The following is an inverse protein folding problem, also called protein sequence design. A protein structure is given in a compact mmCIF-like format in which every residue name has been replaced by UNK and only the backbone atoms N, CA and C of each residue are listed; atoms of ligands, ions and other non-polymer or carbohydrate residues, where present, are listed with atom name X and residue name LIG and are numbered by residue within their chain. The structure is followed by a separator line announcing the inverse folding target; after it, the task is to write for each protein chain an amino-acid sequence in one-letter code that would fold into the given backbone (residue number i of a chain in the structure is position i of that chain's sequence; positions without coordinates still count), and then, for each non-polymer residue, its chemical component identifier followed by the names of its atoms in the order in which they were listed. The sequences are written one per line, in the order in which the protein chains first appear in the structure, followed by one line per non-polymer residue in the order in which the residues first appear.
data_IF_459489584459
#
_entry.id   IF_459489584459
#
_cell.length_a   1.000
_cell.length_b   1.000
_cell.length_c   1.000
_cell.angle_alpha   90.00
_cell.angle_beta   90.00
_cell.angle_gamma   90.00
#
_symmetry.space_group_name_H-M   'P 1'
#
loop_
_entity.id
_entity.type
_entity.pdbx_description
1 polymer ?
#
# COMPACT_ATOMS: atom_id res chain seq x y z
N UNK A 1 -17.17 49.24 -1.36
CA UNK A 1 -16.68 48.06 -1.33
C UNK A 1 -16.59 46.85 -0.57
N UNK A 2 -17.16 46.41 -0.66
CA UNK A 2 -17.98 45.17 -0.22
C UNK A 2 -18.36 43.99 -1.02
N UNK A 3 -18.53 44.39 -2.45
CA UNK A 3 -19.04 43.27 -3.33
C UNK A 3 -18.04 42.39 -3.97
N UNK A 4 -16.73 42.72 -4.17
CA UNK A 4 -15.74 42.54 -4.50
C UNK A 4 -14.99 40.92 -3.57
N UNK A 5 -15.22 40.98 -2.56
CA UNK A 5 -14.73 40.10 -1.43
C UNK A 5 -15.23 38.72 -1.62
N UNK A 6 -16.85 38.78 -1.73
CA UNK A 6 -17.23 37.58 -2.43
C UNK A 6 -17.15 36.41 -3.14
N UNK A 7 -16.67 37.14 -4.24
CA UNK A 7 -16.69 36.67 -5.91
C UNK A 7 -14.95 35.71 -5.77
N UNK A 8 -13.90 36.14 -4.65
CA UNK A 8 -12.88 35.13 -4.70
C UNK A 8 -13.17 33.96 -3.74
N UNK A 9 -14.07 34.16 -3.00
CA UNK A 9 -14.19 32.67 -2.23
C UNK A 9 -15.14 31.60 -3.21
N UNK A 10 -15.84 32.26 -4.24
CA UNK A 10 -16.24 31.19 -4.91
C UNK A 10 -15.43 30.46 -6.26
N UNK A 11 -14.27 30.89 -6.04
CA UNK A 11 -13.33 30.32 -7.10
C UNK A 11 -12.02 29.33 -6.61
N UNK A 12 -12.26 29.16 -5.80
CA UNK A 12 -10.95 28.55 -4.26
C UNK A 12 -11.76 26.80 -4.68
N UNK A 13 -12.64 26.21 -4.78
CA UNK A 13 -13.18 25.01 -4.42
C UNK A 13 -13.61 24.09 -5.81
N UNK A 14 -12.75 24.63 -7.01
CA UNK A 14 -13.07 24.08 -8.03
C UNK A 14 -11.65 23.04 -8.28
N UNK A 15 -10.76 22.83 -7.54
CA UNK A 15 -9.27 22.57 -7.31
C UNK A 15 -8.96 20.93 -6.76
N UNK A 16 -9.80 20.63 -5.95
CA UNK A 16 -9.75 19.52 -4.74
C UNK A 16 -10.23 18.77 -4.97
N UNK A 17 -10.29 17.91 -6.38
CA UNK A 17 -11.07 17.01 -6.95
C UNK A 17 -9.16 15.58 -6.56
N UNK A 18 -8.88 15.73 -5.70
CA UNK A 18 -7.47 14.81 -5.37
C UNK A 18 -8.53 13.56 -5.41
N UNK A 19 -8.16 12.98 -6.89
CA UNK A 19 -8.57 11.01 -7.33
C UNK A 19 -7.94 10.79 -6.05
N UNK A 20 -8.14 10.27 -4.87
CA UNK A 20 -7.71 9.19 -4.17
C UNK A 20 -8.25 7.57 -4.91
N UNK A 21 -9.05 7.80 -5.46
CA UNK A 21 -9.84 6.50 -6.22
C UNK A 21 -9.11 5.48 -6.36
N UNK A 22 -7.49 5.76 -6.88
CA UNK A 22 -6.66 4.57 -7.36
C UNK A 22 -5.71 4.27 -6.00
N UNK A 23 -5.56 4.71 -4.86
CA UNK A 23 -4.50 4.53 -3.91
C UNK A 23 -4.52 2.87 -3.51
N UNK A 24 -4.36 2.03 -3.24
CA UNK A 24 -4.50 0.77 -2.45
C UNK A 24 -4.94 1.04 -1.19
N UNK A 25 -5.94 -0.03 -1.07
CA UNK A 25 -6.76 0.11 0.22
C UNK A 25 -5.51 -0.08 1.51
N UNK A 26 -5.28 0.85 2.72
CA UNK A 26 -4.26 0.47 3.77
C UNK A 26 -4.12 -1.05 4.23
N UNK A 27 -3.41 -1.43 4.20
CA UNK A 27 -2.82 -2.82 5.71
C UNK A 27 -3.78 -2.59 6.72
N UNK A 28 -4.36 -3.42 7.28
CA UNK A 28 -4.66 -3.57 8.10
C UNK A 28 -3.43 -3.91 9.58
N UNK A 29 -3.02 -3.11 9.97
CA UNK A 29 -2.09 -2.64 10.34
C UNK A 29 -1.49 -3.22 11.83
N UNK A 30 -2.83 -2.71 12.31
CA UNK A 30 -3.44 -3.49 13.83
C UNK A 30 -3.79 -5.25 14.01
N UNK A 31 -4.00 -5.88 13.12
CA UNK A 31 -4.78 -7.11 13.41
C UNK A 31 -3.36 -7.50 12.53
N UNK A 32 -2.18 -7.17 11.82
CA UNK A 32 -0.99 -7.55 11.15
C UNK A 32 0.15 -7.57 12.22
N UNK A 33 -0.08 -6.93 13.26
CA UNK A 33 0.95 -6.52 14.21
C UNK A 33 0.28 -7.45 15.12
N UNK A 34 -0.87 -7.68 15.29
CA UNK A 34 -1.65 -8.52 16.59
C UNK A 34 -1.37 -10.11 16.20
N UNK A 35 -0.98 -10.57 14.98
CA UNK A 35 -1.45 -11.82 14.28
C UNK A 35 0.07 -12.21 14.29
N UNK A 36 1.61 -11.55 13.90
CA UNK A 36 2.31 -11.98 13.45
C UNK A 36 3.85 -11.04 14.29
N UNK A 37 3.41 -9.99 15.09
CA UNK A 37 4.35 -9.85 16.22
C UNK A 37 4.08 -10.65 17.61
N UNK A 38 5.03 -11.35 17.42
CA UNK A 38 4.53 -12.34 18.65
C UNK A 38 5.23 -12.08 20.00
N UNK A 39 6.45 -11.74 20.01
CA UNK A 39 7.07 -10.62 20.98
C UNK A 39 6.57 -9.59 21.20
N UNK A 40 5.60 -8.71 20.40
CA UNK A 40 5.53 -7.52 20.84
C UNK A 40 6.32 -6.38 20.78
N UNK A 41 7.28 -6.67 19.88
CA UNK A 41 8.32 -5.26 19.97
C UNK A 41 8.54 -4.18 18.74
N UNK A 42 7.50 -4.22 18.08
CA UNK A 42 7.05 -3.51 17.27
C UNK A 42 7.65 -3.56 15.76
N UNK A 43 8.42 -4.68 15.55
CA UNK A 43 9.22 -5.19 14.57
C UNK A 43 9.09 -6.32 14.19
N UNK A 44 9.08 -6.95 12.68
CA UNK A 44 9.16 -7.98 12.58
C UNK A 44 10.24 -9.29 12.07
N UNK A 45 10.64 -9.81 13.15
CA UNK A 45 11.91 -10.69 12.53
C UNK A 45 11.16 -11.97 11.75
N UNK A 46 12.61 -12.57 10.59
CA UNK A 46 12.00 -13.89 10.09
C UNK A 46 11.55 -14.74 10.49
N UNK A 47 11.54 -15.33 12.04
CA UNK A 47 10.73 -16.25 12.82
C UNK A 47 9.33 -16.15 12.63
N UNK A 48 9.07 -14.70 12.81
CA UNK A 48 7.72 -14.45 12.96
C UNK A 48 7.02 -14.00 11.38
N UNK A 49 7.97 -13.44 10.04
CA UNK A 49 7.34 -13.20 8.96
C UNK A 49 7.72 -14.60 8.18
N UNK A 50 8.04 -15.47 8.39
CA UNK A 50 7.96 -16.76 8.08
C UNK A 50 6.34 -17.37 8.34
N UNK A 51 5.62 -16.78 8.91
CA UNK A 51 4.03 -17.12 9.43
C UNK A 51 3.40 -16.41 8.84
N UNK A 52 3.37 -15.37 8.00
CA UNK A 52 2.81 -14.20 6.52
C UNK A 52 1.80 -15.11 5.89
N UNK A 53 0.93 -15.75 5.51
CA UNK A 53 0.34 -15.65 4.88
C UNK A 53 -0.11 -15.03 3.53
N UNK A 54 -0.82 -13.85 4.00
CA UNK A 54 -0.94 -12.83 2.76
C UNK A 54 -1.35 -11.28 3.85
N UNK A 55 -1.28 -10.04 3.03
CA UNK A 55 -1.37 -8.76 3.42
C UNK A 55 -2.84 -8.43 3.29
N UNK A 56 -3.56 -8.90 4.20
CA UNK A 56 -5.35 -8.30 4.30
C UNK A 56 -5.48 -6.75 4.01
N UNK A 57 -6.18 -6.62 3.35
CA UNK A 57 -7.32 -7.27 2.49
C UNK A 57 -6.29 -8.13 1.20
N UNK A 58 -4.79 -7.55 0.60
CA UNK A 58 -4.73 -8.39 -0.09
C UNK A 58 -4.20 -9.74 -0.53
N UNK A 59 -3.83 -10.35 -1.56
CA UNK A 59 -3.47 -11.86 -1.27
C UNK A 59 -1.86 -11.60 -1.59
N UNK A 60 -0.96 -12.36 -0.61
CA UNK A 60 0.28 -12.18 -1.46
C UNK A 60 0.73 -11.62 -2.70
N UNK A 61 1.82 -11.21 -2.81
CA UNK A 61 2.27 -10.47 -4.29
C UNK A 61 2.65 -11.12 -5.07
N UNK A 62 2.03 -11.16 -6.06
CA UNK A 62 2.15 -12.12 -7.92
C UNK A 62 3.33 -11.87 -8.70
N UNK A 63 4.82 -11.25 -7.86
CA UNK A 63 6.30 -10.96 -8.10
C UNK A 63 6.58 -12.45 -7.80
N UNK A 64 6.96 -12.82 -9.38
CA UNK A 64 7.71 -13.85 -9.59
C UNK A 64 8.76 -14.63 -8.32
N UNK A 65 9.52 -13.64 -7.98
CA UNK A 65 10.81 -13.03 -7.23
C UNK A 65 10.43 -13.70 -5.58
N UNK A 66 9.23 -13.59 -5.70
CA UNK A 66 8.70 -13.87 -4.21
C UNK A 66 7.57 -14.82 -4.22
N UNK A 67 7.58 -15.92 -5.29
CA UNK A 67 7.06 -17.10 -4.94
C UNK A 67 7.92 -18.87 -4.49
N UNK A 68 7.46 -19.56 -4.51
CA UNK A 68 7.84 -20.56 -4.30
C UNK A 68 7.93 -21.04 -2.62
N UNK A 69 8.74 -22.42 -2.34
CA UNK A 69 8.54 -22.07 -0.90
C UNK A 69 9.23 -21.22 0.12
N UNK A 70 10.32 -20.91 -0.06
CA UNK A 70 10.59 -19.82 0.26
C UNK A 70 10.39 -18.10 -0.12
N UNK A 71 9.35 -17.95 -0.21
CA UNK A 71 8.39 -17.15 -0.58
C UNK A 71 8.92 -16.06 0.87
N UNK A 72 8.97 -16.61 1.93
CA UNK A 72 8.60 -15.49 2.93
C UNK A 72 10.26 -15.11 3.51
N UNK A 73 11.07 -15.89 3.24
CA UNK A 73 12.91 -15.65 2.59
C UNK A 73 13.19 -14.71 2.24
N UNK A 74 12.53 -14.56 0.53
CA UNK A 74 13.14 -13.88 -0.17
C UNK A 74 12.80 -12.42 0.12
N UNK A 75 10.58 -12.83 0.30
CA UNK A 75 10.46 -11.16 0.81
C UNK A 75 10.83 -10.27 1.37
N UNK A 76 11.44 -11.19 2.77
CA UNK A 76 11.70 -10.55 3.92
C UNK A 76 13.10 -9.77 4.30
N UNK A 77 14.18 -10.14 3.07
CA UNK A 77 15.13 -9.98 2.81
C UNK A 77 15.19 -9.02 1.68
N UNK A 78 14.42 -8.75 0.98
CA UNK A 78 14.20 -7.60 -0.03
C UNK A 78 13.44 -6.64 0.59
N UNK A 79 12.68 -6.46 1.60
CA UNK A 79 12.25 -5.19 2.95
C UNK A 79 13.32 -4.81 3.76
N UNK A 80 14.19 -5.63 4.08
CA UNK A 80 15.55 -5.74 5.07
C UNK A 80 16.57 -4.94 4.30
N UNK A 81 16.00 -3.76 4.23
CA UNK A 81 17.28 -3.09 3.45
C UNK A 81 18.33 -2.55 4.21
N UNK A 82 18.53 -2.27 5.51
CA UNK A 82 19.52 -2.78 6.52
C UNK A 82 20.27 -3.42 6.81
N UNK A 83 19.48 -4.73 6.71
CA UNK A 83 19.87 -6.00 6.63
C UNK A 83 20.49 -6.07 8.50
N UNK A 84 19.51 -5.88 9.57
CA UNK A 84 19.48 -6.15 11.28
C UNK A 84 18.97 -7.26 11.15
N UNK A 85 17.92 -8.22 10.16
CA UNK A 85 17.52 -9.24 10.94
C UNK A 85 15.89 -8.70 10.88
N UNK A 86 15.25 -7.54 10.74
CA UNK A 86 13.92 -6.83 11.25
C UNK A 86 13.51 -5.83 10.40
N UNK A 87 12.36 -5.84 10.39
CA UNK A 87 11.42 -5.29 9.77
C UNK A 87 10.99 -4.34 10.31
N UNK A 88 11.07 -3.15 9.86
CA UNK A 88 10.56 -2.06 10.87
C UNK A 88 9.41 -1.17 9.97
N UNK A 89 8.41 -0.48 10.45
CA UNK A 89 7.86 0.28 9.61
C UNK A 89 7.78 0.93 8.35
N UNK A 90 8.79 1.60 8.00
CA UNK A 90 9.44 2.47 6.90
C UNK A 90 10.39 1.19 5.70
N UNK A 91 10.71 0.36 6.27
CA UNK A 91 10.87 -1.10 5.57
C UNK A 91 9.75 -1.68 4.47
N UNK A 92 8.74 -1.46 5.99
CA UNK A 92 7.82 -2.68 5.33
C UNK A 92 6.64 -2.05 4.32
N UNK A 93 6.87 -0.82 4.43
CA UNK A 93 6.16 -0.18 3.56
C UNK A 93 6.53 0.20 1.84
N UNK A 94 7.42 -0.27 1.58
CA UNK A 94 7.64 -1.16 0.26
C UNK A 94 6.59 -2.39 -0.47
N UNK A 95 5.86 -2.82 0.48
CA UNK A 95 5.13 -3.73 0.44
C UNK A 95 4.03 -3.29 -0.89
N UNK A 96 3.74 -2.14 -0.16
CA UNK A 96 2.44 -1.77 -1.39
C UNK A 96 2.74 -0.97 -2.65
N UNK A 97 4.14 -0.89 -3.05
CA UNK A 97 4.83 -1.24 -4.46
C UNK A 97 4.84 -2.57 -5.59
N UNK A 98 4.69 -3.87 -4.34
CA UNK A 98 4.28 -5.46 -4.97
C UNK A 98 2.79 -5.71 -4.78
N UNK A 99 1.85 -5.00 -4.01
CA UNK A 99 0.49 -5.17 -4.44
C UNK A 99 0.13 -4.34 -5.67
N UNK A 100 -1.13 -5.53 -6.09
CA UNK A 100 -1.84 -4.88 -7.13
C UNK A 100 -2.27 -3.36 -6.73
N UNK A 101 -2.22 -2.38 -8.36
CA UNK A 101 -2.63 -1.84 -8.20
C UNK A 101 -4.27 -1.55 -8.64
N UNK A 102 -5.19 -0.61 -7.68
CA UNK A 102 -6.37 -1.56 -8.17
C UNK A 102 -6.88 -0.40 -9.28
N UNK A 103 -6.33 0.37 -10.08
CA UNK A 103 -6.79 1.09 -11.47
C UNK A 103 -5.79 -0.02 -12.41
N UNK A 104 -5.12 -0.62 -12.22
CA UNK A 104 -3.74 -1.07 -13.09
C UNK A 104 -5.09 -1.44 -14.54
N UNK A 105 -6.36 -1.67 -14.79
CA UNK A 105 -6.93 -2.14 -15.19
C UNK A 105 -7.97 -1.04 -15.73
N UNK A 106 -8.04 0.19 -15.12
CA UNK A 106 -9.40 1.21 -15.15
C UNK A 106 -9.20 1.12 -17.26
N UNK A 107 -10.28 1.47 -17.49
CA UNK A 107 -10.35 1.67 -18.61
C UNK A 107 -9.94 3.06 -19.27
N UNK A 108 -8.94 2.67 -20.07
CA UNK A 108 -8.34 4.16 -20.76
C UNK A 108 -9.15 4.43 -21.68
N UNK A 109 -10.65 4.11 -22.15
CA UNK A 109 -11.79 4.80 -22.76
C UNK A 109 -12.30 5.82 -22.90
N UNK A 110 -11.52 7.11 -22.89
CA UNK A 110 -12.58 8.12 -23.64
C UNK A 110 -14.11 7.46 -24.41
N UNK A 111 -15.27 7.98 -23.46
CA UNK A 111 -16.32 8.00 -23.97
C UNK A 111 -17.10 7.73 -24.87
N UNK A 112 -15.94 9.10 -25.46
CA UNK A 112 -16.81 9.72 -26.39
C UNK A 112 -16.39 9.46 -28.51
N UNK A 113 -15.56 7.68 -28.18
CA UNK A 113 -15.07 7.34 -29.61
C UNK A 113 -16.38 5.98 -29.83
N UNK A 114 -17.57 6.28 -29.52
CA UNK A 114 -18.95 5.55 -29.48
C UNK A 114 -20.30 6.27 -30.11
N UNK A 115 -19.70 7.76 -31.06
CA UNK A 115 -20.90 8.27 -31.78
C UNK A 115 -19.89 8.89 -32.90
#
# INVERSE_FOLDING_TARGET
MKKIICILILSCSALSSFSHACDPTSLDWEKFYKIYDSNKNGTFELNEFLKVKDFEPYPWPDDRRFQGKDKNIKLFKYLDENQDGKLVEDEFVKIYGLLPNPCANWPDKAWWKFW
#
